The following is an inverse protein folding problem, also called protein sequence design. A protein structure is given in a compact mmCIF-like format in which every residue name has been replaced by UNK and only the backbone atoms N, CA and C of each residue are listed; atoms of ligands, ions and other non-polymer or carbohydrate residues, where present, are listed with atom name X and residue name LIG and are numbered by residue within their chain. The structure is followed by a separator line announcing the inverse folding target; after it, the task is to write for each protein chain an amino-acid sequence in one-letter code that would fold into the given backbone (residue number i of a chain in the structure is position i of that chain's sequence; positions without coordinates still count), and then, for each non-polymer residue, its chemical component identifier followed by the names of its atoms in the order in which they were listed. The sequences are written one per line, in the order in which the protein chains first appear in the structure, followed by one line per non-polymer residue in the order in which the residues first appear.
data_IF_983614568193
#
_entry.id   IF_983614568193
#
_cell.length_a   1.000
_cell.length_b   1.000
_cell.length_c   1.000
_cell.angle_alpha   90.00
_cell.angle_beta   90.00
_cell.angle_gamma   90.00
#
_symmetry.space_group_name_H-M   'P 1'
#
loop_
_entity.id
_entity.type
_entity.pdbx_description
1 polymer ?
#
# COMPACT_ATOMS: atom_id res chain seq x y z
N UNK A 1 24.79 39.44 -22.40
CA UNK A 1 23.37 39.40 -21.72
C UNK A 1 22.43 38.70 -22.45
N UNK A 2 22.18 38.91 -23.73
CA UNK A 2 21.02 38.54 -24.78
C UNK A 2 21.12 36.54 -24.62
N UNK A 3 22.52 36.32 -24.55
CA UNK A 3 22.66 34.38 -24.92
C UNK A 3 22.30 33.93 -23.70
N UNK A 4 22.36 34.85 -22.67
CA UNK A 4 22.25 34.10 -21.15
C UNK A 4 20.24 33.88 -21.07
N UNK A 5 19.74 34.79 -21.16
CA UNK A 5 18.36 35.42 -21.78
C UNK A 5 17.70 34.15 -22.50
N UNK A 6 18.36 34.10 -23.75
CA UNK A 6 17.89 32.53 -24.61
C UNK A 6 18.56 31.90 -23.66
N UNK A 7 18.83 31.69 -23.38
CA UNK A 7 19.72 29.71 -22.73
C UNK A 7 18.72 29.75 -21.48
N UNK A 8 18.08 30.83 -20.67
CA UNK A 8 17.07 30.69 -19.86
C UNK A 8 15.65 30.43 -20.19
N UNK A 9 15.37 30.61 -21.09
CA UNK A 9 14.14 30.45 -22.00
C UNK A 9 13.86 29.00 -22.54
N UNK A 10 14.84 28.82 -23.15
CA UNK A 10 14.82 27.29 -23.51
C UNK A 10 14.82 26.21 -22.28
N UNK A 11 15.83 26.76 -21.16
CA UNK A 11 15.78 26.03 -20.09
C UNK A 11 14.13 25.68 -19.37
N UNK A 12 13.85 26.62 -19.22
CA UNK A 12 12.35 26.86 -18.73
C UNK A 12 11.10 26.19 -19.38
N UNK A 13 11.53 26.73 -21.26
CA UNK A 13 10.20 26.08 -21.92
C UNK A 13 10.34 24.07 -21.61
N UNK A 14 11.64 23.87 -22.11
CA UNK A 14 11.67 22.58 -21.99
C UNK A 14 11.64 21.54 -20.53
N UNK A 15 11.81 22.52 -19.57
CA UNK A 15 10.98 21.96 -17.68
C UNK A 15 9.89 22.07 -17.87
N UNK A 16 9.14 22.64 -18.58
CA UNK A 16 7.67 23.12 -18.78
C UNK A 16 7.11 22.12 -19.81
N UNK A 17 7.54 21.88 -20.47
CA UNK A 17 7.03 20.67 -21.41
C UNK A 17 7.55 19.03 -21.09
N UNK A 18 8.48 18.95 -20.54
CA UNK A 18 8.92 17.57 -19.76
C UNK A 18 8.04 17.53 -18.15
N UNK A 19 7.42 18.81 -17.71
CA UNK A 19 7.04 18.52 -16.19
C UNK A 19 5.56 18.61 -16.62
N UNK A 20 4.68 19.15 -17.89
CA UNK A 20 3.62 19.63 -17.76
C UNK A 20 2.51 18.66 -18.29
N UNK A 21 2.87 16.91 -18.34
CA UNK A 21 2.30 15.35 -18.63
C UNK A 21 2.26 14.94 -17.46
N UNK A 22 3.36 15.30 -16.39
CA UNK A 22 3.36 15.02 -14.99
C UNK A 22 2.40 15.69 -14.28
N UNK A 23 2.15 17.02 -14.44
CA UNK A 23 1.32 17.67 -13.93
C UNK A 23 -0.12 17.35 -14.10
N UNK A 24 -0.26 16.71 -15.14
CA UNK A 24 -1.73 16.47 -15.63
C UNK A 24 -1.67 15.01 -15.74
N UNK A 25 -0.83 14.05 -15.51
CA UNK A 25 -1.62 12.51 -15.35
C UNK A 25 -1.35 12.25 -14.04
N UNK A 26 -2.12 11.54 -13.06
CA UNK A 26 -1.96 11.21 -12.18
C UNK A 26 -1.17 10.15 -11.85
N UNK A 27 -0.69 9.13 -13.03
CA UNK A 27 -0.09 7.89 -13.21
C UNK A 27 1.52 8.67 -13.15
N UNK A 28 1.90 9.31 -14.14
CA UNK A 28 3.00 9.79 -14.14
C UNK A 28 3.23 10.70 -13.10
N UNK A 29 2.74 11.40 -12.44
CA UNK A 29 2.93 11.96 -10.79
C UNK A 29 3.15 11.15 -9.80
N UNK A 30 2.68 10.10 -9.86
CA UNK A 30 2.73 8.98 -9.12
C UNK A 30 4.06 8.30 -9.28
N UNK A 31 4.87 7.86 -10.39
CA UNK A 31 5.89 7.50 -11.25
C UNK A 31 6.99 8.33 -10.79
N UNK A 32 6.73 9.19 -11.07
CA UNK A 32 8.06 10.25 -10.67
C UNK A 32 8.05 10.69 -9.11
N UNK A 33 6.98 10.99 -8.60
CA UNK A 33 7.17 10.75 -6.97
C UNK A 33 7.69 9.75 -6.10
N UNK A 34 7.36 8.18 -6.84
CA UNK A 34 7.88 6.95 -6.32
C UNK A 34 9.74 6.74 -6.85
N UNK A 35 10.06 7.44 -7.95
CA UNK A 35 11.13 7.91 -8.23
C UNK A 35 12.00 8.41 -7.31
N UNK A 36 11.79 9.48 -6.90
CA UNK A 36 12.17 10.84 -6.43
C UNK A 36 12.41 9.93 -4.85
N UNK A 37 11.17 9.26 -4.60
CA UNK A 37 11.36 8.83 -2.91
C UNK A 37 12.52 7.92 -3.10
N UNK A 38 12.29 7.14 -3.66
CA UNK A 38 13.85 5.83 -3.77
C UNK A 38 14.99 6.59 -4.10
N UNK A 39 15.06 7.71 -5.11
CA UNK A 39 16.14 8.48 -5.03
C UNK A 39 16.75 9.14 -3.92
N UNK A 40 15.78 9.83 -3.07
CA UNK A 40 16.28 10.77 -1.79
C UNK A 40 16.32 9.54 -0.86
N UNK A 41 15.63 8.47 -0.40
CA UNK A 41 15.86 7.36 0.64
C UNK A 41 17.30 6.83 0.60
N UNK A 42 18.18 6.83 -0.60
CA UNK A 42 19.42 7.04 -0.51
C UNK A 42 20.71 8.29 0.81
N UNK A 43 19.46 9.30 1.21
CA UNK A 43 19.91 9.65 1.45
C UNK A 43 19.64 10.28 3.16
N UNK A 44 17.63 10.30 3.54
CA UNK A 44 17.18 10.47 4.24
C UNK A 44 15.82 9.27 4.14
N UNK A 45 16.06 8.43 5.06
CA UNK A 45 15.05 7.03 5.20
C UNK A 45 13.64 7.58 5.22
N UNK A 46 12.77 7.03 4.82
CA UNK A 46 11.41 7.39 4.14
C UNK A 46 10.77 7.19 5.36
N UNK A 47 9.41 7.89 5.51
CA UNK A 47 8.33 7.61 6.80
C UNK A 47 7.52 6.15 6.59
N UNK A 48 7.16 5.84 5.52
CA UNK A 48 6.63 4.32 5.29
C UNK A 48 6.99 4.38 4.09
N UNK A 49 7.20 2.58 4.35
CA UNK A 49 7.34 1.76 3.13
C UNK A 49 5.95 0.78 2.87
N UNK A 50 5.44 1.29 2.00
CA UNK A 50 4.31 0.03 1.83
C UNK A 50 4.15 -1.29 1.11
N UNK A 51 4.07 -2.14 1.79
CA UNK A 51 4.13 -3.65 0.92
C UNK A 51 2.56 -4.19 1.06
N UNK A 52 2.34 -4.97 -0.35
CA UNK A 52 0.85 -5.57 -0.38
C UNK A 52 0.84 -5.82 -1.44
N UNK A 53 -0.19 -6.14 -1.68
CA UNK A 53 -0.76 -7.03 -3.23
C UNK A 53 -1.58 -5.55 -4.13
N UNK A 54 -2.46 -6.00 -5.25
CA UNK A 54 -2.50 -5.01 -5.91
C UNK A 54 -3.97 -3.56 -5.71
N UNK A 55 -4.67 -3.86 -4.12
CA UNK A 55 -5.05 -3.05 -3.27
C UNK A 55 -3.85 -2.40 -3.17
N UNK A 56 -2.68 -2.28 -2.30
CA UNK A 56 -1.49 -1.75 -2.04
C UNK A 56 -0.50 -1.22 -3.17
N UNK A 57 -0.68 -1.59 -4.55
CA UNK A 57 -0.55 -0.88 -5.55
C UNK A 57 -1.48 0.02 -6.06
N UNK A 58 -2.30 -0.16 -6.23
CA UNK A 58 -3.57 0.57 -6.26
C UNK A 58 -3.32 2.16 -5.37
N UNK A 59 -2.69 2.14 -4.54
CA UNK A 59 -2.51 3.19 -3.47
C UNK A 59 -2.28 4.56 -3.76
N UNK A 60 -2.12 5.41 -4.91
CA UNK A 60 -1.76 6.23 -5.87
C UNK A 60 -2.15 7.43 -3.99
N UNK A 61 -3.16 7.32 -3.44
CA UNK A 61 -3.21 8.34 -2.37
C UNK A 61 -2.07 8.31 -1.52
N UNK A 62 -1.51 7.56 -1.32
CA UNK A 62 -0.06 7.21 -0.63
C UNK A 62 1.15 8.21 -1.56
N UNK A 63 0.61 8.89 -2.31
CA UNK A 63 1.59 9.91 -3.17
C UNK A 63 2.63 10.44 -2.61
N UNK A 64 3.36 10.30 -1.51
CA UNK A 64 4.33 11.30 -0.74
C UNK A 64 5.57 10.97 -1.00
N UNK A 65 6.48 12.19 -1.00
CA UNK A 65 7.87 11.89 -1.34
C UNK A 65 8.39 11.30 -0.53
N UNK A 66 7.90 11.09 0.93
CA UNK A 66 8.80 10.46 2.51
C UNK A 66 8.02 8.97 2.31
N UNK A 67 7.39 8.48 1.18
CA UNK A 67 6.45 7.18 1.40
C UNK A 67 6.77 6.42 0.02
N UNK A 68 7.23 4.81 0.13
CA UNK A 68 7.76 4.16 -0.98
C UNK A 68 6.46 3.19 -0.97
N UNK A 69 6.08 2.94 -1.97
CA UNK A 69 4.93 1.95 -2.45
C UNK A 69 5.72 0.90 -3.19
N UNK A 70 5.72 -0.45 -2.44
CA UNK A 70 6.21 -1.78 -3.04
C UNK A 70 5.35 -2.52 -3.53
N UNK A 71 3.94 -2.13 -3.09
CA UNK A 71 2.93 -3.08 -3.20
C UNK A 71 2.81 -3.26 -5.01
N UNK A 72 2.16 -4.85 -5.24
CA UNK A 72 2.51 -5.35 -6.56
C UNK A 72 1.12 -6.29 -6.54
N UNK A 73 0.71 -6.04 -8.28
CA UNK A 73 -0.56 -7.15 -8.19
C UNK A 73 -0.71 -8.76 -8.12
N UNK A 74 -1.28 -9.18 -7.52
CA UNK A 74 -1.48 -10.78 -6.94
C UNK A 74 -0.18 -11.50 -5.87
N UNK A 75 0.22 -10.51 -5.43
CA UNK A 75 1.06 -10.67 -4.53
C UNK A 75 0.11 -11.92 -3.18
N UNK A 76 0.74 -12.79 -2.47
CA UNK A 76 0.30 -13.77 -1.72
C UNK A 76 1.13 -12.87 -0.48
N UNK A 77 0.67 -13.96 0.36
CA UNK A 77 1.37 -13.46 1.86
C UNK A 77 2.88 -13.86 1.79
N UNK A 78 2.98 -14.99 1.36
CA UNK A 78 4.73 -15.31 1.31
C UNK A 78 5.32 -14.77 0.46
N UNK A 79 5.00 -13.62 -0.41
CA UNK A 79 5.98 -12.92 -1.42
C UNK A 79 5.75 -11.95 -0.74
N UNK A 80 5.05 -10.88 -0.41
CA UNK A 80 4.88 -9.57 1.16
C UNK A 80 5.76 -10.35 2.03
N UNK A 81 5.47 -11.52 2.77
CA UNK A 81 7.32 -11.73 4.01
C UNK A 81 8.44 -11.75 3.43
N UNK A 82 8.88 -11.87 2.09
CA UNK A 82 10.11 -12.02 1.47
C UNK A 82 10.33 -10.38 0.97
N UNK A 83 9.15 -9.61 0.45
CA UNK A 83 9.60 -8.16 0.50
C UNK A 83 9.76 -7.42 2.04
N UNK A 84 9.87 -7.86 3.21
CA UNK A 84 9.58 -7.17 4.22
C UNK A 84 11.48 -6.71 4.47
N UNK A 85 12.11 -7.44 3.89
CA UNK A 85 13.67 -7.60 4.09
C UNK A 85 13.85 -6.48 3.48
N UNK A 86 13.19 -6.14 1.71
CA UNK A 86 13.92 -5.48 0.56
C UNK A 86 13.04 -4.19 1.56
N UNK A 87 12.19 -3.84 2.24
CA UNK A 87 11.28 -2.63 2.45
C UNK A 87 12.46 -2.28 3.96
N UNK A 88 12.92 -2.90 4.88
CA UNK A 88 14.01 -2.71 6.04
C UNK A 88 15.10 -1.80 5.34
N UNK A 89 15.71 -2.26 4.19
CA UNK A 89 17.06 -1.92 3.26
C UNK A 89 16.86 -0.51 3.27
N UNK A 90 15.28 0.35 3.32
CA UNK A 90 14.91 2.00 3.19
C UNK A 90 15.47 2.38 4.38
N UNK A 91 15.40 1.22 5.91
CA UNK A 91 15.37 1.93 6.99
C UNK A 91 14.30 2.72 7.62
N UNK A 92 12.85 2.68 6.75
CA UNK A 92 12.06 3.55 7.19
C UNK A 92 11.56 3.32 8.08
N UNK A 93 10.85 4.44 8.55
CA UNK A 93 10.10 4.56 10.46
C UNK A 93 8.98 3.74 10.42
N UNK A 94 8.44 3.33 9.43
CA UNK A 94 6.99 2.49 9.56
C UNK A 94 7.17 1.22 8.30
N UNK A 95 6.66 0.03 8.62
CA UNK A 95 6.51 -0.58 7.35
C UNK A 95 5.20 -1.12 7.36
N UNK A 96 4.13 -0.57 6.32
CA UNK A 96 2.59 -0.66 6.04
C UNK A 96 2.58 -1.79 5.36
N UNK A 97 1.68 -2.98 5.83
CA UNK A 97 1.13 -4.11 5.36
C UNK A 97 -0.40 -3.98 5.26
N UNK A 98 -0.71 -4.29 3.94
CA UNK A 98 -1.50 -5.22 3.87
C UNK A 98 -1.59 -6.49 2.79
N UNK A 99 -2.25 -7.58 3.39
CA UNK A 99 -2.19 -8.66 2.70
C UNK A 99 -3.41 -9.73 3.05
N UNK A 100 -3.48 -10.73 1.97
CA UNK A 100 -4.55 -11.87 2.65
C UNK A 100 -5.24 -12.15 1.14
N UNK A 101 -5.38 -11.10 0.26
CA UNK A 101 -6.85 -11.19 -0.58
C UNK A 101 -6.66 -11.98 -1.38
N UNK A 102 -5.63 -12.09 -2.11
CA UNK A 102 -4.71 -13.36 -3.19
C UNK A 102 -4.66 -14.62 -2.30
N UNK A 103 -4.20 -14.97 -1.42
CA UNK A 103 -4.39 -15.79 -0.52
C UNK A 103 -5.44 -16.83 -0.11
N UNK A 104 -6.65 -15.75 0.19
CA UNK A 104 -8.45 -16.05 0.07
C UNK A 104 -8.86 -16.40 -1.43
N UNK A 105 -8.44 -15.78 -2.30
CA UNK A 105 -8.55 -15.90 -3.34
C UNK A 105 -8.10 -17.28 -4.57
N UNK A 106 -6.61 -17.79 -4.07
CA UNK A 106 -6.43 -19.02 -4.68
C UNK A 106 -7.08 -20.31 -4.52
N UNK A 107 -8.02 -20.68 -3.17
CA UNK A 107 -8.28 -21.74 -2.61
C UNK A 107 -8.45 -22.09 -1.00
N UNK A 108 -8.41 -22.80 -0.84
CA UNK A 108 -8.16 -23.43 0.66
C UNK A 108 -6.91 -22.62 1.25
N UNK A 109 -7.09 -22.07 2.54
CA UNK A 109 -6.00 -21.65 3.46
C UNK A 109 -5.50 -22.68 4.08
N UNK A 110 -4.15 -23.09 4.15
CA UNK A 110 -3.54 -23.54 4.97
C UNK A 110 -3.32 -22.94 6.29
N UNK A 111 -3.95 -22.91 7.37
CA UNK A 111 -3.90 -22.26 8.96
C UNK A 111 -2.46 -22.39 9.25
N UNK A 112 -1.55 -23.28 9.19
CA UNK A 112 -0.44 -23.31 10.14
C UNK A 112 1.20 -22.50 9.14
N UNK A 113 0.80 -22.93 7.51
CA UNK A 113 1.72 -21.87 6.70
C UNK A 113 1.22 -20.89 7.32
N UNK A 114 0.29 -20.34 7.17
CA UNK A 114 0.37 -18.68 6.69
C UNK A 114 0.33 -17.96 8.68
N UNK A 115 0.01 -18.81 9.56
CA UNK A 115 0.35 -18.75 10.52
C UNK A 115 1.65 -18.19 10.73
N UNK A 116 2.36 -19.11 9.93
CA UNK A 116 4.31 -18.67 10.46
C UNK A 116 4.50 -17.79 9.45
N UNK A 117 4.15 -17.56 8.71
CA UNK A 117 4.39 -16.10 7.35
C UNK A 117 3.78 -14.69 8.32
N UNK A 118 2.35 -14.86 8.92
CA UNK A 118 2.07 -13.55 9.37
C UNK A 118 2.78 -13.30 10.79
N UNK A 119 3.29 -14.30 11.35
CA UNK A 119 4.75 -14.23 12.73
C UNK A 119 6.43 -14.17 12.27
N UNK A 120 6.25 -14.55 11.37
CA UNK A 120 7.33 -13.78 10.90
C UNK A 120 7.51 -12.06 10.23
N UNK A 121 6.50 -11.91 9.90
CA UNK A 121 6.14 -10.17 9.22
C UNK A 121 5.88 -9.71 10.70
N UNK A 122 5.35 -10.06 11.59
CA UNK A 122 4.90 -9.40 13.05
C UNK A 122 6.35 -9.55 13.71
N UNK A 123 7.32 -10.29 13.87
CA UNK A 123 8.61 -10.06 14.22
C UNK A 123 9.23 -8.76 14.02
N UNK A 124 8.83 -8.24 13.10
CA UNK A 124 9.51 -6.98 12.38
C UNK A 124 8.82 -5.92 13.51
N UNK A 125 9.61 -4.94 14.19
CA UNK A 125 8.85 -4.37 15.16
C UNK A 125 8.23 -2.67 14.37
N UNK A 126 8.86 -2.72 12.99
CA UNK A 126 8.20 -1.39 12.17
C UNK A 126 6.75 -1.60 11.94
N UNK A 127 6.70 -3.04 11.73
CA UNK A 127 5.49 -3.42 10.96
C UNK A 127 4.22 -2.58 11.55
N UNK A 128 3.13 -2.25 10.64
CA UNK A 128 2.20 -1.66 11.17
C UNK A 128 1.05 -2.70 9.92
N UNK A 129 -0.18 -3.66 10.19
CA UNK A 129 -0.81 -4.22 9.30
C UNK A 129 -2.18 -3.54 9.52
N UNK A 130 -2.48 -3.67 8.06
CA UNK A 130 -3.59 -3.42 7.59
C UNK A 130 -4.59 -4.52 7.69
N UNK A 131 -5.88 -5.41 8.26
CA UNK A 131 -6.60 -6.24 8.33
C UNK A 131 -6.96 -6.60 6.67
N UNK A 132 -6.92 -7.44 5.66
CA UNK A 132 -7.53 -7.65 4.54
C UNK A 132 -8.77 -6.78 4.54
N UNK A 133 -9.36 -6.05 3.54
CA UNK A 133 -10.59 -5.46 3.30
C UNK A 133 -11.71 -6.67 2.95
N UNK A 134 -13.04 -6.56 3.09
CA UNK A 134 -14.14 -7.24 2.90
C UNK A 134 -14.47 -6.91 1.30
N UNK A 135 -15.16 -8.05 0.65
CA UNK A 135 -15.46 -8.22 -1.08
C UNK A 135 -16.74 -8.42 -0.94
N UNK A 136 -17.34 -8.20 -1.92
CA UNK A 136 -18.87 -8.65 -2.24
C UNK A 136 -19.36 -10.04 -2.63
N UNK A 137 -18.07 -10.92 -2.50
CA UNK A 137 -18.06 -11.95 -2.77
C UNK A 137 -17.88 -12.85 -1.17
N UNK A 138 -18.97 -13.69 -0.89
CA UNK A 138 -19.33 -14.30 0.45
C UNK A 138 -18.40 -15.28 0.81
N UNK A 139 -17.81 -16.25 -0.43
CA UNK A 139 -16.85 -17.21 -0.04
C UNK A 139 -15.47 -16.91 0.05
N UNK A 140 -15.13 -15.64 -0.38
CA UNK A 140 -13.80 -14.63 -0.44
C UNK A 140 -14.49 -14.27 1.24
N UNK A 141 -15.37 -13.60 1.39
CA UNK A 141 -15.10 -12.98 2.81
C UNK A 141 -15.12 -14.35 3.84
N UNK A 142 -15.64 -15.33 4.01
CA UNK A 142 -15.11 -16.65 4.35
C UNK A 142 -13.84 -16.91 4.88
N UNK A 143 -12.79 -16.98 3.69
CA UNK A 143 -11.47 -17.02 3.68
C UNK A 143 -11.01 -16.45 4.58
N UNK A 144 -11.33 -14.60 4.11
CA UNK A 144 -10.66 -13.33 4.49
C UNK A 144 -11.01 -13.49 6.42
N UNK A 145 -12.38 -14.04 6.59
CA UNK A 145 -12.74 -13.71 8.02
C UNK A 145 -11.24 -15.11 8.90
N UNK A 146 -11.15 -16.44 8.33
CA UNK A 146 -10.30 -17.13 8.69
C UNK A 146 -8.54 -16.46 9.05
N UNK A 147 -8.23 -15.37 7.84
CA UNK A 147 -7.13 -14.64 7.60
C UNK A 147 -6.64 -13.57 8.62
N UNK A 148 -8.23 -12.45 8.96
CA UNK A 148 -8.56 -12.24 9.74
C UNK A 148 -7.48 -12.67 11.00
N UNK A 149 -8.53 -13.42 11.55
CA UNK A 149 -8.41 -14.40 12.60
C UNK A 149 -6.49 -14.76 13.28
N UNK A 150 -6.19 -15.58 12.26
CA UNK A 150 -4.65 -15.18 11.99
C UNK A 150 -3.65 -14.14 12.48
N UNK A 151 -4.26 -13.35 11.50
CA UNK A 151 -3.27 -11.54 11.62
C UNK A 151 -3.68 -11.49 13.44
N UNK A 152 -4.94 -11.30 13.90
CA UNK A 152 -5.02 -10.98 15.04
C UNK A 152 -4.64 -11.99 16.37
N UNK A 153 -3.99 -13.09 15.90
CA UNK A 153 -3.23 -13.92 16.77
C UNK A 153 -2.03 -13.66 16.46
N UNK A 154 -1.35 -13.46 15.25
CA UNK A 154 0.41 -13.53 15.17
C UNK A 154 0.64 -11.60 15.69
N UNK A 155 -0.46 -11.14 14.99
CA UNK A 155 0.07 -9.60 15.16
C UNK A 155 -0.55 -8.66 16.53
N UNK A 156 -0.81 -9.46 17.45
CA UNK A 156 -1.59 -9.07 19.15
C UNK A 156 -0.65 -7.55 19.01
N UNK A 157 0.84 -7.90 19.24
CA UNK A 157 2.37 -6.90 19.42
C UNK A 157 2.16 -5.58 18.74
N UNK A 158 1.33 -5.82 17.74
CA UNK A 158 1.72 -4.45 16.47
C UNK A 158 0.49 -3.82 16.43
N UNK A 159 0.72 -2.62 16.08
CA UNK A 159 -0.45 -2.01 15.58
C UNK A 159 -1.25 -2.43 14.04
N UNK A 160 -2.82 -2.99 14.27
CA UNK A 160 -3.21 -3.63 13.78
C UNK A 160 -4.55 -2.80 12.96
N UNK A 161 -4.88 -1.98 11.91
CA UNK A 161 -5.93 -1.45 11.22
C UNK A 161 -6.79 -2.48 10.87
N UNK A 162 -8.17 -1.77 10.92
CA UNK A 162 -9.42 -2.43 10.78
C UNK A 162 -9.82 -1.09 9.80
N UNK A 163 -10.07 -2.33 8.66
CA UNK A 163 -11.22 -1.38 7.83
C UNK A 163 -12.46 -1.74 7.54
N UNK A 164 -13.12 -2.33 8.85
CA UNK A 164 -14.40 -2.91 8.64
C UNK A 164 -15.81 -2.17 8.48
N UNK A 165 -15.26 -0.90 9.11
CA UNK A 165 -16.50 0.56 8.37
C UNK A 165 -16.97 0.49 6.97
N UNK A 166 -15.86 -0.26 6.17
CA UNK A 166 -15.93 -0.51 4.54
C UNK A 166 -17.55 -1.14 4.32
N UNK A 167 -17.20 -2.24 5.28
CA UNK A 167 -18.48 -3.15 4.95
C UNK A 167 -20.06 -2.86 5.19
N UNK A 168 -21.26 -2.93 4.84
CA UNK A 168 -22.50 -2.86 4.86
C UNK A 168 -22.61 -3.98 6.12
N UNK A 169 -24.13 -4.15 6.28
CA UNK A 169 -24.49 -4.79 7.48
C UNK A 169 -24.71 -6.10 7.08
N UNK A 170 -24.82 -6.87 5.89
CA UNK A 170 -24.26 -8.16 5.19
C UNK A 170 -23.00 -8.25 5.34
N UNK A 171 -22.20 -7.46 5.85
CA UNK A 171 -20.65 -7.95 6.23
C UNK A 171 -19.98 -7.76 4.56
N UNK A 172 -20.00 -7.75 3.52
CA UNK A 172 -20.25 -7.00 2.47
C UNK A 172 -19.57 -5.66 2.14
N UNK A 173 -18.23 -6.12 1.37
CA UNK A 173 -17.55 -4.22 0.84
C UNK A 173 -18.79 -3.19 0.53
N UNK A 174 -19.24 -2.34 0.73
CA UNK A 174 -20.57 -1.49 0.29
C UNK A 174 -19.71 -0.56 -1.11
N UNK A 175 -20.51 -0.96 -2.48
CA UNK A 175 -20.47 -0.45 -3.64
C UNK A 175 -19.84 0.68 -3.97
N UNK A 176 -19.93 1.90 -3.32
CA UNK A 176 -19.39 2.67 -3.49
C UNK A 176 -17.57 2.45 -2.93
N UNK A 177 -17.64 1.56 -2.04
CA UNK A 177 -15.93 1.69 -1.73
C UNK A 177 -14.84 0.48 -2.76
N UNK A 178 -15.41 -0.13 -3.59
CA UNK A 178 -14.81 -0.46 -4.69
C UNK A 178 -15.13 -0.59 -5.83
N UNK A 179 -14.28 -1.19 -6.65
CA UNK A 179 -14.61 -0.85 -8.35
C UNK A 179 -14.95 -1.97 -8.57
N UNK A 180 -14.70 -3.09 -8.24
CA UNK A 180 -15.40 -4.27 -9.17
C UNK A 180 -15.16 -5.22 -8.14
N UNK A 181 -15.60 -5.07 -6.92
CA UNK A 181 -16.02 -5.54 -5.68
C UNK A 181 -15.36 -6.37 -4.85
N UNK A 182 -13.60 -6.28 -5.36
CA UNK A 182 -12.72 -6.36 -4.92
C UNK A 182 -11.48 -5.27 -4.33
N UNK A 183 -11.21 -4.85 -5.29
CA UNK A 183 -10.38 -3.19 -5.12
C UNK A 183 -11.14 -2.33 -4.76
N UNK A 184 -10.32 -2.02 -3.92
CA UNK A 184 -10.34 -0.03 -2.93
C UNK A 184 -10.71 0.85 -4.03
N UNK A 185 -12.19 1.27 -4.13
CA UNK A 185 -12.11 2.98 -4.79
C UNK A 185 -11.26 3.81 -3.96
N UNK A 186 -11.02 5.25 -5.06
CA UNK A 186 -10.19 6.15 -4.37
C UNK A 186 -10.78 6.66 -3.26
N UNK A 187 -12.57 6.70 -2.85
CA UNK A 187 -12.65 6.94 -1.64
C UNK A 187 -12.34 5.71 -0.39
N UNK A 188 -12.38 4.94 -0.68
CA UNK A 188 -11.94 3.66 -0.01
C UNK A 188 -10.40 3.93 0.26
N UNK A 189 -9.71 4.04 -0.33
CA UNK A 189 -7.83 4.49 -0.20
C UNK A 189 -7.66 5.75 0.82
N UNK A 190 -8.54 6.36 0.45
CA UNK A 190 -8.68 8.03 1.16
C UNK A 190 -9.02 7.96 2.72
N UNK A 191 -9.69 6.72 2.68
CA UNK A 191 -10.27 6.20 4.22
C UNK A 191 -9.10 5.23 4.88
N UNK A 192 -8.63 4.56 3.82
CA UNK A 192 -6.89 3.85 4.87
C UNK A 192 -6.19 5.27 5.07
N UNK A 193 -5.91 5.68 4.13
CA UNK A 193 -5.03 6.64 4.48
C UNK A 193 -5.09 7.74 5.66
N UNK A 194 -6.24 7.73 6.04
CA UNK A 194 -6.82 8.71 6.87
C UNK A 194 -6.61 7.99 8.03
N UNK A 195 -6.38 7.18 8.34
CA UNK A 195 -6.58 5.81 9.45
C UNK A 195 -4.98 5.81 9.69
N UNK A 196 -4.49 5.50 8.48
CA UNK A 196 -2.89 4.94 8.79
C UNK A 196 -2.16 6.60 9.38
N UNK A 197 -2.74 8.05 8.60
CA UNK A 197 -2.35 9.18 9.26
C UNK A 197 -2.71 9.70 10.51
N UNK A 198 -4.23 8.98 11.54
CA UNK A 198 -4.37 9.26 12.56
C UNK A 198 -3.44 8.61 13.78
N UNK A 199 -2.20 7.71 13.34
CA UNK A 199 -1.19 7.05 13.88
C UNK A 199 0.44 7.20 13.70
N UNK A 200 -0.04 8.56 12.78
CA UNK A 200 1.25 9.67 12.39
C UNK A 200 2.27 8.80 11.56
N UNK A 201 1.27 7.24 10.57
CA UNK A 201 1.91 7.29 9.36
C UNK A 201 1.48 7.53 8.37
#
# INVERSE_FOLDING_TARGET
MRRWRTLVIIVIAVQSTLLAPIAYSPYLRFDYTQTLARWLAKAVPPETVFIGDSITAAGRSFNDIRSINLGSNGLQTYQIAANVEKARAYSPRHIAIMAGTNDAGEGPIDPVELSELWRTICAEPKVVVTKPTPTTMDDLNARLKQIDAIISAECKDRLVIDLARLAGKDGKIQLRYTDDGVHLSDEALAIWRAELGKRGI
#
